data_IF_738624567252
#
_entry.id   IF_738624567252
#
_cell.length_a   1.000
_cell.length_b   1.000
_cell.length_c   1.000
_cell.angle_alpha   90.00
_cell.angle_beta   90.00
_cell.angle_gamma   90.00
#
_symmetry.space_group_name_H-M   'P 1'
#
loop_
_entity.id
_entity.type
_entity.pdbx_description
1 polymer ?
#
# COMPACT_ATOMS: atom_id res chain seq x y z
N UNK A 1 -11.97 -34.14 13.38
CA UNK A 1 -12.63 -32.68 13.70
C UNK A 1 -11.23 -31.69 12.81
N UNK A 2 -11.69 -31.02 12.14
CA UNK A 2 -11.62 -29.95 11.26
C UNK A 2 -10.84 -29.32 12.33
N UNK A 3 -9.84 -28.29 12.93
CA UNK A 3 -9.49 -27.12 13.36
C UNK A 3 -9.82 -25.89 12.50
N UNK A 4 -11.13 -25.79 12.75
CA UNK A 4 -11.39 -24.36 12.66
C UNK A 4 -11.27 -23.32 12.85
N UNK A 5 -10.53 -22.06 12.84
CA UNK A 5 -10.47 -20.51 13.23
C UNK A 5 -11.74 -20.40 13.91
N UNK A 6 -11.23 -19.50 14.87
CA UNK A 6 -12.52 -18.97 15.68
C UNK A 6 -13.01 -17.32 14.94
N UNK A 7 -14.38 -17.40 14.90
CA UNK A 7 -15.09 -16.12 13.71
C UNK A 7 -15.06 -15.30 14.90
N UNK A 8 -14.23 -14.10 14.83
CA UNK A 8 -13.93 -13.08 16.47
C UNK A 8 -14.03 -11.62 15.91
N UNK A 9 -13.43 -11.30 14.28
CA UNK A 9 -13.75 -10.13 13.86
C UNK A 9 -14.99 -9.71 13.44
N UNK A 10 -15.98 -8.26 14.22
CA UNK A 10 -16.70 -8.07 14.13
C UNK A 10 -16.70 -6.66 13.35
N UNK A 11 -17.66 -5.91 12.85
CA UNK A 11 -17.90 -5.21 12.20
C UNK A 11 -16.74 -3.79 12.31
N UNK A 12 -16.66 -3.23 13.72
CA UNK A 12 -15.64 -2.13 14.11
C UNK A 12 -14.67 -2.87 14.35
N UNK A 13 -14.64 -4.06 14.29
CA UNK A 13 -13.00 -4.54 14.44
C UNK A 13 -12.29 -4.63 13.28
N UNK A 14 -12.89 -5.08 12.09
CA UNK A 14 -12.80 -5.21 10.69
C UNK A 14 -12.26 -3.15 9.99
N UNK A 15 -12.92 -2.76 10.51
CA UNK A 15 -13.35 -1.38 9.97
C UNK A 15 -11.34 -1.18 10.97
N UNK A 16 -11.57 -1.26 12.09
CA UNK A 16 -10.02 -1.12 12.55
C UNK A 16 -8.82 -0.94 11.88
N UNK A 17 -8.93 -3.00 11.68
CA UNK A 17 -8.05 -3.20 11.03
C UNK A 17 -7.62 -3.34 9.56
N UNK A 18 -9.12 -2.21 8.66
CA UNK A 18 -8.59 -2.02 7.98
C UNK A 18 -7.81 -0.73 7.20
N UNK A 19 -9.02 0.12 8.07
CA UNK A 19 -8.01 1.45 8.19
C UNK A 19 -6.98 1.91 8.41
N UNK A 20 -6.49 0.66 9.47
CA UNK A 20 -4.81 0.91 10.02
C UNK A 20 -3.81 0.44 9.01
N UNK A 21 -4.10 -1.00 8.46
CA UNK A 21 -3.44 -1.41 7.40
C UNK A 21 -3.44 -0.50 6.16
N UNK A 22 -4.49 0.58 5.83
CA UNK A 22 -4.09 1.51 4.83
C UNK A 22 -3.24 2.53 5.11
N UNK A 23 -3.53 3.04 6.26
CA UNK A 23 -2.95 3.89 6.66
C UNK A 23 -1.81 3.88 7.33
N UNK A 24 -0.54 3.86 6.41
CA UNK A 24 0.84 3.23 6.32
C UNK A 24 1.37 4.61 6.00
N UNK A 25 2.60 4.39 5.71
CA UNK A 25 3.73 5.46 5.09
C UNK A 25 3.32 6.25 3.80
N UNK A 26 2.84 5.59 3.13
CA UNK A 26 1.71 6.43 1.94
C UNK A 26 1.55 7.76 1.89
N UNK A 27 0.54 8.35 3.40
CA UNK A 27 0.08 9.63 3.20
C UNK A 27 1.46 10.27 3.51
N UNK A 28 2.17 10.21 3.88
CA UNK A 28 3.69 10.86 4.45
C UNK A 28 4.35 11.21 3.24
N UNK A 29 4.56 10.35 1.96
CA UNK A 29 5.30 10.69 0.52
C UNK A 29 4.59 10.75 -0.35
N UNK A 30 3.43 10.18 -0.59
CA UNK A 30 2.87 9.97 -1.95
C UNK A 30 2.05 12.28 -2.11
N UNK A 31 1.81 12.66 -1.46
CA UNK A 31 1.51 14.19 -1.36
C UNK A 31 2.14 14.68 -2.65
N UNK A 32 4.03 14.76 -2.45
CA UNK A 32 4.64 15.16 -3.04
C UNK A 32 4.56 14.34 -4.53
N UNK A 33 4.69 13.54 -4.51
CA UNK A 33 4.60 12.73 -5.51
C UNK A 33 3.34 12.61 -6.91
N UNK A 34 2.33 12.92 -6.45
CA UNK A 34 0.80 13.27 -6.96
C UNK A 34 1.25 14.59 -7.42
N UNK A 35 1.44 15.68 -6.62
CA UNK A 35 1.55 17.11 -7.10
C UNK A 35 2.58 17.36 -7.92
N UNK A 36 3.90 16.88 -7.76
CA UNK A 36 4.73 17.01 -8.81
C UNK A 36 4.40 16.09 -10.30
N UNK A 37 3.57 15.21 -10.46
CA UNK A 37 3.15 14.35 -11.45
C UNK A 37 2.08 14.91 -12.35
N UNK A 38 1.39 15.71 -11.60
CA UNK A 38 0.17 16.75 -11.86
C UNK A 38 0.96 18.10 -12.50
N UNK A 39 1.91 18.28 -12.44
CA UNK A 39 2.41 19.64 -12.72
C UNK A 39 2.36 20.83 -11.66
N UNK A 40 2.05 20.59 -10.31
CA UNK A 40 1.69 21.34 -9.34
C UNK A 40 0.41 21.89 -9.60
N UNK A 41 -0.82 21.25 -10.32
CA UNK A 41 -1.77 21.55 -9.82
C UNK A 41 -2.50 21.00 -8.45
N UNK A 42 -2.49 21.91 -7.50
CA UNK A 42 -3.52 21.27 -6.68
C UNK A 42 -4.43 21.04 -6.91
N UNK A 43 -5.83 21.63 -7.31
CA UNK A 43 -7.29 21.25 -7.38
C UNK A 43 -6.97 19.69 -8.20
N UNK A 44 -6.12 18.89 -9.23
CA UNK A 44 -6.18 18.17 -9.81
C UNK A 44 -5.28 16.99 -8.78
N UNK A 45 -4.89 17.94 -8.00
CA UNK A 45 -4.09 16.72 -7.15
C UNK A 45 -5.22 16.13 -6.19
N UNK A 46 -5.92 16.92 -5.82
CA UNK A 46 -6.90 16.77 -5.05
C UNK A 46 -8.34 16.01 -5.73
N UNK A 47 -8.17 15.91 -6.98
CA UNK A 47 -9.31 14.99 -7.52
C UNK A 47 -8.82 13.93 -7.91
N UNK A 48 -7.71 13.29 -8.15
CA UNK A 48 -6.55 11.91 -8.05
C UNK A 48 -6.92 11.67 -6.81
N UNK A 49 -7.25 12.17 -5.34
CA UNK A 49 -7.21 11.61 -4.07
C UNK A 49 -8.24 10.86 -4.06
N UNK A 50 -9.29 11.69 -4.60
CA UNK A 50 -10.98 11.43 -4.61
C UNK A 50 -11.03 10.14 -5.64
N UNK A 51 -10.31 10.32 -6.72
CA UNK A 51 -10.57 8.96 -7.56
C UNK A 51 -10.00 8.32 -7.21
N UNK A 52 -8.75 7.94 -6.58
CA UNK A 52 -8.20 6.79 -5.80
C UNK A 52 -9.06 5.79 -4.97
N UNK A 53 -9.27 7.02 -4.15
CA UNK A 53 -10.44 6.26 -3.10
C UNK A 53 -11.87 5.49 -3.59
N UNK A 54 -12.22 6.64 -5.02
CA UNK A 54 -13.48 5.52 -5.72
C UNK A 54 -13.12 3.83 -6.66
N UNK A 55 -11.71 4.17 -6.79
CA UNK A 55 -11.07 3.12 -7.91
C UNK A 55 -10.79 2.13 -6.89
N UNK A 56 -10.47 2.31 -5.79
CA UNK A 56 -9.82 1.36 -4.44
C UNK A 56 -11.35 0.82 -4.09
N UNK A 57 -12.57 1.41 -4.09
CA UNK A 57 -13.68 0.84 -3.32
C UNK A 57 -14.35 -0.46 -4.09
N UNK A 58 -14.29 -0.19 -6.01
CA UNK A 58 -14.27 -1.23 -7.01
C UNK A 58 -14.05 -1.97 -6.42
N UNK A 59 -12.44 -2.40 -6.88
CA UNK A 59 -11.57 -3.26 -6.22
C UNK A 59 -11.67 -4.06 -5.12
N UNK A 60 -12.09 -3.30 -4.06
CA UNK A 60 -12.66 -4.05 -3.24
C UNK A 60 -13.80 -4.64 -3.08
N UNK A 61 -14.93 -4.36 -3.78
CA UNK A 61 -16.07 -5.18 -4.08
C UNK A 61 -16.09 -6.16 -4.80
N UNK A 62 -14.80 -6.24 -5.87
CA UNK A 62 -14.53 -7.40 -6.71
C UNK A 62 -13.81 -8.63 -5.37
N UNK A 63 -12.82 -8.29 -4.92
CA UNK A 63 -12.44 -8.82 -3.41
C UNK A 63 -13.24 -9.29 -2.48
N UNK A 64 -14.18 -8.70 -2.08
CA UNK A 64 -14.95 -8.93 -1.25
C UNK A 64 -16.15 -10.16 -1.64
N UNK A 65 -16.27 -10.07 -3.10
CA UNK A 65 -16.91 -11.38 -3.55
C UNK A 65 -15.89 -12.44 -3.89
N UNK A 66 -14.85 -12.34 -4.03
CA UNK A 66 -13.89 -13.80 -4.24
C UNK A 66 -13.61 -13.92 -2.66
N UNK A 67 -13.47 -13.26 -1.66
CA UNK A 67 -13.51 -13.73 0.01
C UNK A 67 -14.73 -14.42 0.80
N UNK A 68 -16.21 -13.58 0.28
CA UNK A 68 -17.25 -14.22 0.60
C UNK A 68 -17.34 -15.86 -0.07
N UNK A 69 -16.96 -15.88 -1.30
CA UNK A 69 -17.34 -17.02 -2.33
C UNK A 69 -16.47 -18.37 -2.23
N UNK A 70 -15.38 -18.02 -2.08
CA UNK A 70 -14.26 -18.79 -1.46
C UNK A 70 -13.67 -19.70 -0.34
N UNK A 71 -13.68 -18.36 0.69
CA UNK A 71 -13.60 -18.64 2.17
C UNK A 71 -12.30 -19.52 2.63
N UNK A 72 -11.27 -19.60 1.48
CA UNK A 72 -10.11 -20.07 1.68
C UNK A 72 -8.89 -18.74 2.35
N UNK A 73 -8.30 -18.94 3.33
CA UNK A 73 -7.17 -18.34 3.93
C UNK A 73 -5.80 -18.56 2.86
N UNK A 74 -5.37 -17.23 2.28
CA UNK A 74 -4.80 -17.08 0.74
C UNK A 74 -4.38 -16.33 0.55
N UNK A 75 -5.81 -15.52 0.12
CA UNK A 75 -5.71 -14.45 -0.64
C UNK A 75 -5.53 -14.66 -1.89
N UNK A 76 -4.98 -13.42 -2.88
CA UNK A 76 -4.36 -14.10 -3.83
C UNK A 76 -3.94 -15.19 -4.34
N UNK A 77 -3.13 -16.02 -3.85
CA UNK A 77 -2.45 -17.50 -4.20
C UNK A 77 -3.41 -18.36 -4.65
N UNK A 78 -4.24 -18.32 -3.87
CA UNK A 78 -5.25 -19.28 -3.61
C UNK A 78 -6.35 -18.82 -4.69
N UNK A 79 -7.11 -17.90 -4.47
CA UNK A 79 -7.87 -17.03 -5.68
C UNK A 79 -7.25 -17.18 -7.46
N UNK A 80 -6.15 -17.29 -7.42
CA UNK A 80 -5.54 -17.59 -9.04
C UNK A 80 -5.17 -18.89 -9.29
N UNK A 81 -5.05 -19.96 -7.75
CA UNK A 81 -4.88 -21.11 -8.65
C UNK A 81 -6.86 -22.29 -8.47
N UNK A 82 -7.50 -21.52 -8.07
CA UNK A 82 -8.74 -22.04 -8.69
C UNK A 82 -9.30 -21.18 -9.70
N UNK A 83 -9.22 -20.00 -10.34
CA UNK A 83 -9.40 -19.30 -11.11
C UNK A 83 -8.53 -19.48 -12.76
N UNK A 84 -7.24 -19.32 -12.40
CA UNK A 84 -6.30 -19.47 -13.67
C UNK A 84 -5.72 -21.02 -13.62
N UNK A 85 -5.57 -21.32 -12.39
CA UNK A 85 -4.90 -22.76 -12.18
C UNK A 85 -3.35 -22.44 -11.83
N UNK A 86 -2.54 -23.94 -11.52
CA UNK A 86 -1.36 -23.64 -10.78
C UNK A 86 0.01 -22.84 -11.66
N UNK A 87 0.12 -22.41 -12.81
CA UNK A 87 0.83 -21.79 -13.25
C UNK A 87 0.67 -20.07 -12.98
N UNK A 88 -0.51 -19.77 -13.13
CA UNK A 88 -0.55 -18.31 -12.69
C UNK A 88 -0.08 -17.76 -11.66
N UNK A 89 -0.56 -18.69 -10.57
CA UNK A 89 -0.69 -19.13 -9.49
C UNK A 89 0.64 -19.06 -8.46
N UNK A 90 1.61 -19.44 -9.44
CA UNK A 90 3.02 -19.98 -9.14
C UNK A 90 4.10 -18.80 -9.96
N UNK A 91 3.40 -17.80 -11.09
CA UNK A 91 3.86 -16.63 -11.50
C UNK A 91 3.36 -15.41 -10.21
N UNK A 92 2.37 -15.70 -9.56
CA UNK A 92 2.05 -14.81 -8.43
C UNK A 92 2.81 -14.37 -7.21
N UNK A 93 3.19 -16.35 -6.85
CA UNK A 93 4.09 -16.41 -5.69
C UNK A 93 5.85 -15.86 -6.05
N UNK A 94 6.15 -16.45 -7.43
CA UNK A 94 7.41 -15.67 -7.80
C UNK A 94 7.32 -14.59 -7.87
N UNK A 95 6.49 -13.30 -8.14
CA UNK A 95 6.31 -12.21 -8.57
C UNK A 95 6.65 -11.41 -6.89
N UNK A 96 5.44 -11.68 -6.04
CA UNK A 96 5.74 -11.62 -4.87
C UNK A 96 6.83 -11.67 -4.27
N UNK A 97 7.53 -12.62 -4.20
CA UNK A 97 8.60 -12.96 -3.42
C UNK A 97 10.03 -12.16 -3.99
N UNK A 98 9.82 -12.57 -5.42
CA UNK A 98 11.42 -11.71 -6.07
C UNK A 98 11.04 -10.28 -5.84
N UNK A 99 9.98 -9.74 -6.47
CA UNK A 99 10.05 -8.24 -6.57
C UNK A 99 8.88 -7.68 -5.10
N UNK A 100 9.53 -7.54 -3.80
CA UNK A 100 9.32 -6.75 -2.58
C UNK A 100 10.02 -5.36 -2.74
N UNK A 101 9.02 -4.39 -3.58
CA UNK A 101 8.70 -3.47 -3.79
C UNK A 101 8.59 -2.57 -2.66
N UNK A 102 7.36 -2.99 -2.01
CA UNK A 102 7.00 -2.30 -0.70
C UNK A 102 7.67 -1.98 0.60
N UNK A 103 8.73 -3.30 1.17
CA UNK A 103 9.36 -3.25 1.95
C UNK A 103 10.29 -1.86 1.60
N UNK A 104 11.13 -1.75 0.39
CA UNK A 104 12.14 -1.13 0.03
C UNK A 104 11.28 0.37 0.31
N UNK A 105 10.18 0.88 -0.50
CA UNK A 105 9.35 1.89 -0.18
C UNK A 105 9.07 2.55 1.13
N UNK A 106 8.61 1.58 1.97
CA UNK A 106 8.31 1.79 3.40
C UNK A 106 9.33 2.38 3.85
N UNK A 107 10.53 1.48 4.28
CA UNK A 107 11.38 1.50 4.99
C UNK A 107 12.40 2.70 4.65
N UNK A 108 12.90 3.01 3.36
CA UNK A 108 13.21 4.20 3.16
C UNK A 108 12.91 5.62 3.11
N UNK A 109 11.26 5.68 2.91
CA UNK A 109 10.26 6.68 3.67
C UNK A 109 10.67 6.71 5.38
N UNK A 110 10.89 5.77 6.40
CA UNK A 110 11.46 5.52 7.43
C UNK A 110 12.37 6.57 7.59
N UNK A 111 13.59 5.85 6.73
CA UNK A 111 14.98 6.31 7.20
C UNK A 111 14.91 7.66 6.79
N UNK A 112 14.33 8.34 5.44
CA UNK A 112 14.28 9.66 5.02
C UNK A 112 13.56 10.51 6.40
N UNK A 113 12.35 10.19 6.76
CA UNK A 113 12.14 11.13 7.88
C UNK A 113 12.46 10.98 9.26
N UNK A 114 13.26 9.54 9.74
CA UNK A 114 13.93 9.76 10.14
C UNK A 114 15.42 10.63 10.61
N UNK A 115 15.85 10.43 9.85
CA UNK A 115 17.42 11.51 9.34
C UNK A 115 16.76 12.64 9.52
N UNK A 116 15.08 13.05 8.47
CA UNK A 116 15.04 14.68 8.69
C UNK A 116 14.63 15.19 9.89
N UNK A 117 14.52 14.30 11.10
CA UNK A 117 14.33 14.45 12.28
C UNK A 117 15.46 15.29 13.19
N UNK A 118 16.77 14.61 12.46
CA UNK A 118 17.98 14.79 13.47
C UNK A 118 18.61 16.04 12.71
N UNK A 119 18.22 15.83 11.66
CA UNK A 119 18.86 17.17 10.60
C UNK A 119 18.62 18.44 10.61
N UNK A 120 17.16 18.49 10.47
CA UNK A 120 16.46 19.56 10.09
C UNK A 120 16.01 19.10 8.72
N UNK A 121 14.64 19.98 8.65
CA UNK A 121 14.28 19.79 7.32
C UNK A 121 15.21 20.44 5.54
N UNK A 122 16.20 21.92 6.03
CA UNK A 122 16.74 22.40 5.23
C UNK A 122 17.91 21.27 4.69
N UNK A 123 18.11 20.29 4.93
CA UNK A 123 19.43 19.47 4.94
C UNK A 123 19.22 18.19 4.10
N UNK A 124 19.12 17.77 2.84
CA UNK A 124 18.76 16.39 1.97
C UNK A 124 20.12 15.59 2.52
N UNK A 125 20.10 14.74 3.46
CA UNK A 125 20.66 13.24 3.50
C UNK A 125 21.35 12.79 2.44
N UNK A 126 22.89 12.20 2.10
CA UNK A 126 23.23 11.68 1.03
C UNK A 126 21.84 9.84 0.72
N UNK A 127 21.79 10.06 -0.10
CA UNK A 127 21.10 8.81 -0.74
C UNK A 127 21.55 7.82 -0.05
N UNK A 128 22.76 7.64 -0.21
CA UNK A 128 23.44 5.64 0.55
C UNK A 128 23.17 6.03 2.22
N UNK A 129 23.39 6.86 2.72
CA UNK A 129 22.56 6.68 4.14
C UNK A 129 21.19 6.57 4.51
N UNK A 130 20.48 6.91 3.64
CA UNK A 130 19.04 6.69 3.26
C UNK A 130 18.84 4.98 3.59
N UNK A 131 19.59 4.93 2.28
CA UNK A 131 19.48 3.34 1.92
C UNK A 131 20.19 2.55 3.26
N UNK A 132 21.32 2.54 3.73
CA UNK A 132 21.96 2.00 4.61
C UNK A 132 20.83 1.48 6.03
N UNK A 133 20.80 2.86 6.39
CA UNK A 133 19.32 3.19 7.26
C UNK A 133 18.14 2.26 7.58
N UNK A 134 17.59 2.16 6.20
CA UNK A 134 16.39 1.66 5.55
C UNK A 134 17.24 -0.24 5.58
N UNK A 135 18.03 -0.58 4.95
CA UNK A 135 18.89 -2.00 5.00
C UNK A 135 18.91 -2.39 6.18
N UNK A 136 19.50 -1.60 7.33
CA UNK A 136 19.54 -1.78 8.75
C UNK A 136 18.22 -2.28 9.65
N UNK A 137 17.45 -1.34 9.40
CA UNK A 137 15.84 -1.53 9.57
C UNK A 137 15.30 -2.70 8.78
N UNK A 138 15.14 -2.84 8.16
CA UNK A 138 14.96 -4.37 7.43
C UNK A 138 15.40 -5.87 7.98
N UNK A 139 16.51 -5.50 8.46
CA UNK A 139 17.46 -7.07 9.12
C UNK A 139 16.89 -7.20 10.24
N UNK A 140 16.84 -5.92 11.25
CA UNK A 140 16.36 -5.71 12.37
C UNK A 140 14.75 -6.03 12.90
N UNK A 141 14.11 -5.50 11.77
CA UNK A 141 12.73 -6.48 11.96
C UNK A 141 12.72 -7.87 11.69
N UNK A 142 13.16 -8.35 10.37
CA UNK A 142 13.83 -9.49 9.78
C UNK A 142 14.25 -10.29 11.24
N UNK A 143 15.39 -9.85 12.06
CA UNK A 143 15.73 -10.59 13.01
C UNK A 143 14.53 -10.60 14.30
N UNK A 144 14.10 -9.68 14.84
CA UNK A 144 12.56 -9.85 15.48
C UNK A 144 11.67 -10.35 15.06
N UNK A 145 11.05 -10.65 13.76
CA UNK A 145 9.97 -11.34 13.60
C UNK A 145 10.55 -12.76 13.82
N UNK A 146 11.80 -13.21 13.40
CA UNK A 146 12.36 -14.90 13.40
C UNK A 146 12.42 -14.70 15.05
N UNK A 147 12.08 -13.96 16.14
CA UNK A 147 12.77 -14.73 17.21
C UNK A 147 10.97 -14.41 18.21
N UNK A 148 10.23 -13.52 18.07
CA UNK A 148 8.74 -13.80 19.07
C UNK A 148 7.67 -13.38 17.59
N UNK A 149 6.94 -13.60 17.59
CA UNK A 149 5.90 -13.42 16.86
C UNK A 149 4.74 -11.95 18.18
N UNK A 150 4.94 -13.11 19.25
CA UNK A 150 3.97 -12.02 20.32
C UNK A 150 4.36 -10.83 21.28
N UNK A 151 5.57 -10.47 20.55
CA UNK A 151 5.90 -9.28 20.77
C UNK A 151 5.68 -8.20 20.61
N UNK A 152 6.07 -8.47 19.10
CA UNK A 152 5.32 -7.58 18.16
C UNK A 152 3.85 -7.37 17.54
N UNK A 153 3.00 -8.06 17.83
CA UNK A 153 1.05 -7.88 18.08
C UNK A 153 1.48 -6.59 19.17
N UNK A 154 1.83 -7.00 20.38
CA UNK A 154 1.50 -5.98 21.34
C UNK A 154 2.46 -4.13 20.82
N UNK A 155 3.52 -4.23 20.01
CA UNK A 155 4.24 -3.20 19.45
C UNK A 155 3.19 -2.34 18.64
N UNK A 156 2.33 -3.31 17.88
CA UNK A 156 1.43 -2.83 16.85
C UNK A 156 0.15 -1.85 16.90
N UNK A 157 -0.39 -2.19 18.14
CA UNK A 157 -1.30 -1.53 18.82
C UNK A 157 -0.67 0.33 19.19
N UNK A 158 0.00 0.27 20.06
CA UNK A 158 0.87 1.58 20.33
C UNK A 158 1.17 2.25 18.84
N UNK A 159 1.51 1.90 17.89
CA UNK A 159 1.54 2.25 16.84
C UNK A 159 0.22 3.02 16.06
N UNK A 160 -0.55 2.11 16.30
CA UNK A 160 -2.14 2.88 15.92
C UNK A 160 -2.43 4.06 15.78
N UNK A 161 -2.43 3.97 17.28
CA UNK A 161 -2.56 5.40 17.89
C UNK A 161 -1.24 6.72 17.68
N UNK A 162 -0.77 6.39 17.14
CA UNK A 162 0.71 7.22 17.28
C UNK A 162 0.22 7.94 15.45
N UNK A 163 0.10 6.71 14.57
CA UNK A 163 -0.60 6.90 12.85
C UNK A 163 -1.67 7.91 12.71
N UNK A 164 -2.69 8.08 13.68
CA UNK A 164 -3.61 8.55 13.46
C UNK A 164 -3.46 10.55 14.28
N UNK A 165 -2.76 10.16 15.21
CA UNK A 165 -2.00 12.04 15.84
C UNK A 165 -1.56 12.05 15.09
N UNK A 166 -0.52 11.83 14.19
CA UNK A 166 0.25 12.40 13.44
C UNK A 166 -0.80 12.91 12.12
N UNK A 167 -1.97 12.68 11.81
CA UNK A 167 -2.80 13.14 10.48
C UNK A 167 -3.48 14.11 11.27
N UNK A 168 -3.94 13.95 12.40
CA UNK A 168 -4.87 14.85 13.05
C UNK A 168 -4.21 15.98 13.41
N UNK A 169 -2.58 15.68 13.92
CA UNK A 169 -2.03 17.32 13.99
C UNK A 169 -2.00 17.87 13.09
N UNK A 170 -1.68 17.36 11.70
CA UNK A 170 -1.49 18.00 10.10
C UNK A 170 -2.98 18.62 9.88
N UNK A 171 -3.89 18.00 10.02
CA UNK A 171 -4.83 18.10 9.68
C UNK A 171 -5.40 19.62 10.53
N UNK A 172 -5.62 19.41 12.06
CA UNK A 172 -6.14 20.17 12.30
C UNK A 172 -5.18 21.61 12.15
N UNK A 173 -3.89 21.57 12.46
CA UNK A 173 -2.68 22.50 12.53
C UNK A 173 -3.01 23.33 10.86
N UNK A 174 -3.31 22.83 10.04
CA UNK A 174 -3.34 23.15 8.87
C UNK A 174 -4.89 24.10 8.66
N UNK A 175 -5.72 23.69 8.96
CA UNK A 175 -7.10 24.48 9.09
C UNK A 175 -7.58 25.46 9.84
N UNK A 176 -6.04 25.32 11.45
CA UNK A 176 -6.08 26.66 11.71
C UNK A 176 -5.16 27.44 11.18
N UNK A 177 -4.50 27.31 9.98
CA UNK A 177 -3.66 28.46 9.71
C UNK A 177 -4.77 28.74 8.31
N UNK A 178 -5.29 27.98 7.80
CA UNK A 178 -6.30 28.55 6.59
C UNK A 178 -7.38 29.40 7.31
N UNK A 179 -7.97 28.83 8.45
CA UNK A 179 -8.86 30.11 9.17
C UNK A 179 -7.77 31.71 9.62
N UNK A 180 -6.75 31.35 9.94
CA UNK A 180 -6.18 32.70 10.12
C UNK A 180 -5.48 33.45 9.19
N UNK A 181 -5.65 32.70 8.15
CA UNK A 181 -5.84 33.13 6.49
C UNK A 181 -4.39 33.31 6.15
N UNK A 182 -3.81 32.63 6.54
CA UNK A 182 -2.33 31.85 5.64
C UNK A 182 -2.37 32.46 4.50
N UNK A 183 -1.09 33.32 4.35
CA UNK A 183 -1.36 34.07 2.61
C UNK A 183 -0.67 32.46 1.70
N UNK A 184 0.09 31.94 1.88
CA UNK A 184 0.34 30.34 0.94
C UNK A 184 -0.99 29.27 0.64
N UNK A 185 -1.54 29.19 2.02
CA UNK A 185 -2.92 28.39 1.88
C UNK A 185 -3.97 29.49 0.71
N UNK A 186 -4.11 30.81 0.86
CA UNK A 186 -5.07 31.62 0.19
C UNK A 186 -4.36 30.82 -1.20
N UNK A 187 -2.89 31.46 -1.80
CA UNK A 187 -2.71 31.30 -2.63
C UNK A 187 -2.69 29.85 -3.67
N UNK A 188 -2.26 29.04 -3.03
CA UNK A 188 -2.94 27.66 -3.39
C UNK A 188 -4.31 26.93 -3.76
N UNK A 189 -5.18 27.86 -2.59
CA UNK A 189 -6.67 27.31 -3.22
C UNK A 189 -7.15 28.19 -4.14
N UNK A 190 -7.25 29.80 -4.15
CA UNK A 190 -7.48 30.76 -4.75
C UNK A 190 -7.50 30.12 -6.26
N UNK A 191 -5.87 29.81 -6.70
CA UNK A 191 -5.31 29.38 -8.28
C UNK A 191 -5.58 27.65 -8.45
N UNK A 192 -6.37 27.25 -7.58
CA UNK A 192 -5.92 25.72 -7.29
C UNK A 192 -6.45 24.65 -8.42
N UNK A 193 -6.40 25.47 -10.02
CA UNK A 193 -7.09 24.70 -11.31
C UNK A 193 -6.58 25.84 -12.18
N UNK A 194 -5.38 26.80 -11.63
CA UNK A 194 -4.59 27.20 -12.82
C UNK A 194 -4.52 26.81 -14.21
N UNK A 195 -4.51 27.34 -15.10
CA UNK A 195 -4.27 26.74 -16.48
C UNK A 195 -2.69 26.05 -16.70
N UNK A 196 -1.94 26.93 -16.07
CA UNK A 196 -0.48 26.92 -16.07
C UNK A 196 0.02 25.55 -15.61
N UNK A 197 -0.27 25.16 -14.27
CA UNK A 197 -0.04 24.00 -13.79
C UNK A 197 -0.95 22.84 -14.84
N UNK A 198 -2.00 23.14 -15.49
CA UNK A 198 -2.98 21.73 -16.52
C UNK A 198 -2.16 21.82 -17.61
N UNK A 199 -1.26 22.63 -18.02
CA UNK A 199 -0.21 22.69 -19.72
C UNK A 199 0.48 21.57 -19.38
N UNK A 200 0.07 21.14 -20.54
CA UNK A 200 1.40 19.98 -20.83
C UNK A 200 0.96 18.17 -19.87
N UNK A 201 0.20 18.35 -19.21
CA UNK A 201 -0.10 16.75 -18.98
C UNK A 201 -0.46 15.76 -19.80
N UNK A 202 0.31 14.84 -19.54
CA UNK A 202 0.04 13.37 -20.67
C UNK A 202 -0.98 12.76 -19.66
N UNK A 203 -1.16 11.66 -20.27
CA UNK A 203 -1.96 10.83 -19.49
C UNK A 203 -1.05 9.44 -19.18
N UNK A 204 0.45 9.69 -19.13
CA UNK A 204 1.47 9.01 -18.18
C UNK A 204 1.45 9.84 -17.44
N UNK A 205 1.42 11.06 -16.69
CA UNK A 205 1.66 11.96 -15.81
C UNK A 205 0.57 11.37 -15.03
N UNK A 206 -1.14 11.28 -15.99
CA UNK A 206 -2.10 10.51 -14.56
C UNK A 206 -2.04 9.41 -14.09
N UNK A 207 -1.25 8.67 -15.32
CA UNK A 207 -1.06 6.85 -14.62
C UNK A 207 0.14 6.98 -13.62
N UNK A 208 0.88 8.37 -13.49
CA UNK A 208 1.87 8.19 -12.55
C UNK A 208 1.42 8.69 -11.08
N UNK A 209 0.76 9.64 -10.96
CA UNK A 209 -0.26 10.50 -10.14
C UNK A 209 -1.07 9.36 -9.78
N UNK A 210 -1.84 8.14 -10.69
CA UNK A 210 -2.36 7.38 -9.54
C UNK A 210 -1.80 6.26 -9.32
N UNK A 211 -0.37 5.85 -9.66
CA UNK A 211 0.32 5.15 -8.61
C UNK A 211 0.61 5.27 -7.31
N UNK A 212 1.41 7.01 -7.46
CA UNK A 212 1.59 7.34 -6.11
C UNK A 212 0.08 8.10 -5.09
N UNK A 213 -0.60 8.05 -5.82
CA UNK A 213 -2.47 7.91 -4.61
C UNK A 213 -2.75 6.54 -4.34
N UNK A 214 -2.43 5.57 -5.47
CA UNK A 214 -3.10 4.25 -5.27
C UNK A 214 -2.10 3.74 -4.17
N UNK A 215 -0.32 3.82 -4.22
CA UNK A 215 0.54 3.74 -3.17
C UNK A 215 -0.23 3.91 -1.84
N UNK A 216 -0.81 5.03 -1.06
CA UNK A 216 -1.36 5.55 -0.09
C UNK A 216 -2.85 4.38 0.32
N UNK A 217 -3.21 4.16 -0.97
CA UNK A 217 -4.39 3.65 -0.47
C UNK A 217 -4.53 1.57 -0.11
N UNK A 218 -2.91 1.54 -0.54
CA UNK A 218 -2.82 0.03 -0.12
C UNK A 218 -2.89 -0.84 1.18
N UNK A 219 -3.61 -1.88 0.91
CA UNK A 219 -4.24 -2.10 2.77
C UNK A 219 -5.71 -2.76 2.67
N UNK A 220 -7.12 -2.25 1.90
CA UNK A 220 -7.87 -2.76 1.85
C UNK A 220 -8.28 -4.14 1.86
N UNK A 221 -6.97 -5.07 0.80
CA UNK A 221 -7.18 -6.13 0.54
C UNK A 221 -7.71 -7.23 2.06
N UNK A 222 -6.64 -6.77 3.25
CA UNK A 222 -6.58 -7.21 4.42
C UNK A 222 -7.07 -8.49 4.88
N UNK A 223 -8.62 -7.51 4.67
CA UNK A 223 -9.66 -8.40 5.68
C UNK A 223 -10.12 -9.62 4.74
N UNK A 224 -9.53 -9.68 3.59
CA UNK A 224 -10.06 -11.36 2.83
C UNK A 224 -9.14 -12.23 3.07
N UNK A 225 -7.75 -11.79 3.51
CA UNK A 225 -7.24 -12.60 3.94
C UNK A 225 -7.29 -13.26 5.41
N UNK A 226 -8.26 -12.74 5.87
CA UNK A 226 -8.44 -13.30 7.02
C UNK A 226 -10.10 -13.22 7.15
N UNK A 227 -10.87 -13.41 6.29
CA UNK A 227 -12.11 -13.96 6.04
C UNK A 227 -12.66 -14.58 6.95
N UNK A 228 -11.56 -16.15 7.41
CA UNK A 228 -12.37 -17.18 7.96
C UNK A 228 -12.51 -16.35 9.54
N UNK A 229 -11.89 -15.57 9.81
CA UNK A 229 -11.87 -15.15 11.19
C UNK A 229 -12.92 -13.95 11.36
N UNK A 230 -13.76 -13.49 10.31
CA UNK A 230 -15.06 -12.44 9.97
C UNK A 230 -15.78 -12.84 10.45
N UNK A 231 -16.70 -12.67 11.45
CA UNK A 231 -18.37 -13.12 12.01
C UNK A 231 -19.22 -12.43 10.55
N UNK A 232 -20.22 -12.87 10.36
CA UNK A 232 -21.13 -12.85 9.32
C UNK A 232 -20.37 -12.07 8.20
N UNK A 233 -19.27 -12.86 7.44
CA UNK A 233 -18.73 -12.39 6.55
C UNK A 233 -19.42 -11.91 5.11
N UNK A 234 -20.65 -12.32 5.10
CA UNK A 234 -21.38 -11.80 4.15
C UNK A 234 -22.32 -10.31 4.06
N UNK A 235 -22.15 -9.96 5.40
CA UNK A 235 -22.36 -8.38 6.02
C UNK A 235 -21.14 -7.69 6.17
N UNK A 236 -20.68 -8.22 7.33
CA UNK A 236 -19.20 -7.66 7.85
C UNK A 236 -18.17 -7.21 6.76
N UNK A 237 -17.38 -7.90 6.07
CA UNK A 237 -16.46 -8.17 5.50
C UNK A 237 -16.93 -6.81 3.95
N UNK A 238 -18.10 -6.46 3.32
CA UNK A 238 -17.97 -5.52 2.61
C UNK A 238 -18.07 -4.05 3.13
N UNK A 239 -19.37 -4.32 4.20
CA UNK A 239 -19.36 -2.97 4.93
C UNK A 239 -18.22 -2.48 5.56
N UNK A 240 -17.45 -2.98 6.37
CA UNK A 240 -16.17 -3.14 7.10
C UNK A 240 -14.98 -1.89 5.72
N UNK A 241 -15.20 -2.98 5.03
CA UNK A 241 -14.17 -2.72 3.85
C UNK A 241 -14.70 -1.25 3.10
N UNK A 242 -15.62 -1.00 3.19
CA UNK A 242 -15.73 0.01 2.53
C UNK A 242 -15.99 1.16 3.10
N UNK A 243 -16.57 0.77 4.39
CA UNK A 243 -16.53 2.74 5.02
C UNK A 243 -15.27 2.86 5.73
N UNK A 244 -14.47 1.78 5.69
CA UNK A 244 -12.72 2.22 6.01
C UNK A 244 -12.18 2.84 4.62
N UNK A 245 -12.54 2.69 3.52
CA UNK A 245 -12.03 3.63 2.28
C UNK A 245 -12.65 4.67 2.30
N UNK A 246 -13.90 4.84 2.84
CA UNK A 246 -15.09 6.24 3.45
C UNK A 246 -14.10 7.12 4.04
N UNK A 247 -13.57 6.48 5.26
CA UNK A 247 -12.88 7.34 6.02
C UNK A 247 -11.38 7.97 6.30
N UNK A 248 -10.74 7.02 5.34
CA UNK A 248 -9.29 6.94 4.74
C UNK A 248 -9.37 7.84 3.71
N UNK A 249 -10.24 8.09 2.56
CA UNK A 249 -10.45 8.96 1.23
C UNK A 249 -10.22 10.49 2.46
N UNK A 250 -11.26 10.74 2.88
CA UNK A 250 -11.84 11.84 3.92
C UNK A 250 -10.55 12.19 4.64
N UNK A 251 -10.16 11.08 5.28
CA UNK A 251 -8.51 11.58 6.27
C UNK A 251 -7.76 12.40 5.10
N UNK A 252 -7.23 11.65 4.09
CA UNK A 252 -6.22 12.03 3.10
C UNK A 252 -6.43 12.93 2.65
N UNK A 253 -7.82 13.58 2.04
CA UNK A 253 -8.31 14.52 1.55
C UNK A 253 -7.73 15.97 2.89
N UNK A 254 -8.53 15.61 3.91
CA UNK A 254 -7.99 16.51 5.10
C UNK A 254 -6.65 16.87 4.89
N UNK A 255 -5.82 15.61 5.24
CA UNK A 255 -4.62 15.64 5.21
C UNK A 255 -4.02 16.74 4.34
N UNK A 256 -4.11 16.13 3.11
CA UNK A 256 -3.54 17.01 2.36
C UNK A 256 -4.03 18.57 1.65
N UNK A 257 -5.24 18.77 2.38
CA UNK A 257 -5.56 20.76 2.33
C UNK A 257 -4.57 20.75 3.11
N UNK A 258 -4.30 20.30 4.87
CA UNK A 258 -3.78 20.73 5.97
C UNK A 258 -2.58 20.94 5.23
N UNK A 259 -1.68 20.21 3.99
CA UNK A 259 -0.45 20.56 3.46
C UNK A 259 -0.66 21.98 2.73
N UNK A 260 -1.30 21.96 2.12
CA UNK A 260 -1.45 22.97 1.29
C UNK A 260 -1.77 24.16 1.53
N UNK A 261 -2.54 24.24 3.00
CA UNK A 261 -2.83 25.00 3.34
C UNK A 261 -1.65 25.85 4.33
N UNK A 262 -0.13 25.83 4.18
CA UNK A 262 0.87 25.85 4.66
C UNK A 262 1.96 25.88 3.88
N UNK A 263 2.03 24.66 3.12
CA UNK A 263 3.25 24.79 2.38
C UNK A 263 3.02 24.59 0.57
N UNK A 264 4.29 25.38 0.38
CA UNK A 264 3.92 26.05 -1.27
C UNK A 264 4.42 24.90 -2.33
N UNK A 265 3.70 24.78 -3.21
CA UNK A 265 3.72 23.53 -4.76
C UNK A 265 5.35 23.14 -4.34
N UNK A 266 5.71 24.14 -4.56
CA UNK A 266 7.15 24.10 -4.68
C UNK A 266 7.93 23.19 -3.87
N UNK A 267 7.46 23.97 -2.36
CA UNK A 267 8.18 23.05 -0.92
C UNK A 267 7.64 21.41 -1.02
N UNK A 268 6.38 21.06 -1.41
CA UNK A 268 5.85 20.16 -1.38
C UNK A 268 6.42 19.23 -2.45
N UNK A 269 7.04 19.55 -3.35
CA UNK A 269 7.49 18.58 -4.79
C UNK A 269 9.05 18.42 -4.40
N UNK A 270 9.58 19.27 -3.67
CA UNK A 270 10.99 19.26 -3.35
C UNK A 270 11.33 18.63 -2.22
N UNK A 271 10.63 18.71 -1.37
CA UNK A 271 10.81 18.18 0.28
C UNK A 271 10.81 16.43 0.40
N UNK A 272 11.48 15.59 0.76
CA UNK A 272 11.86 14.41 0.92
C UNK A 272 10.78 13.92 1.99
N UNK A 273 10.72 15.00 2.99
CA UNK A 273 9.71 14.78 4.24
C UNK A 273 8.79 15.92 4.76
N UNK A 274 7.78 16.04 3.65
CA UNK A 274 6.78 16.60 3.61
C UNK A 274 5.83 17.30 4.71
N UNK A 275 5.52 16.22 5.35
CA UNK A 275 5.07 16.44 6.68
C UNK A 275 6.25 16.71 8.43
N UNK A 276 8.09 16.71 7.92
CA UNK A 276 8.34 17.23 8.69
C UNK A 276 8.54 18.85 8.34
N UNK A 277 8.59 19.35 6.74
CA UNK A 277 8.53 20.63 6.51
C UNK A 277 7.51 21.52 7.31
N UNK A 278 5.93 20.60 6.86
CA UNK A 278 4.63 20.93 7.69
C UNK A 278 5.09 21.61 9.17
N UNK A 279 5.49 20.37 9.84
CA UNK A 279 5.92 20.47 11.55
C UNK A 279 6.37 21.52 11.97
N UNK A 280 7.43 22.03 10.99
CA UNK A 280 8.73 23.08 11.09
C UNK A 280 7.94 24.45 11.21
N UNK A 281 7.28 24.53 10.11
CA UNK A 281 6.19 26.11 9.85
C UNK A 281 5.28 26.07 10.97
N UNK A 282 4.43 24.73 11.43
CA UNK A 282 3.36 24.80 12.16
C UNK A 282 3.71 24.70 13.95
N UNK A 283 4.44 23.84 14.15
CA UNK A 283 4.62 23.19 15.45
C UNK A 283 5.62 23.57 16.45
N UNK A 284 7.01 24.47 15.56
CA UNK A 284 7.65 25.16 16.49
C UNK A 284 8.78 24.38 16.77
N UNK A 285 8.86 24.63 18.08
CA UNK A 285 9.42 23.52 19.10
C UNK A 285 9.15 22.15 19.10
N UNK A 286 7.73 22.02 18.79
CA UNK A 286 7.29 20.90 18.72
C UNK A 286 7.19 20.00 17.39
N UNK A 287 7.68 20.50 16.39
CA UNK A 287 8.43 19.97 15.14
C UNK A 287 8.54 18.18 15.02
N UNK A 288 9.34 18.27 16.93
CA UNK A 288 9.96 16.82 16.63
C UNK A 288 8.97 15.91 16.77
N UNK A 289 7.79 15.95 17.14
CA UNK A 289 6.34 15.10 17.26
C UNK A 289 6.41 14.37 15.76
N UNK A 290 5.77 14.83 14.90
CA UNK A 290 5.91 14.49 13.56
C UNK A 290 6.70 13.50 12.82
N UNK A 291 8.22 13.28 12.75
CA UNK A 291 8.96 12.89 12.51
C UNK A 291 8.84 11.33 13.24
N UNK A 292 8.77 11.64 14.25
CA UNK A 292 8.69 10.75 15.40
C UNK A 292 7.26 9.95 15.39
N UNK A 293 6.22 10.26 15.27
CA UNK A 293 5.12 9.69 14.61
C UNK A 293 4.88 8.59 13.47
N UNK A 294 5.84 9.60 12.30
CA UNK A 294 5.51 9.03 11.31
C UNK A 294 6.56 7.62 11.33
N UNK A 295 7.80 8.01 11.76
CA UNK A 295 8.67 6.64 12.29
C UNK A 295 7.89 5.43 12.76
N UNK A 296 7.06 5.86 13.75
CA UNK A 296 6.31 4.98 14.59
C UNK A 296 4.96 4.20 13.28
N UNK A 297 4.95 4.74 13.08
CA UNK A 297 3.77 4.59 11.52
C UNK A 297 4.44 3.56 10.92
N UNK A 298 5.16 4.13 9.84
CA UNK A 298 6.22 3.58 9.08
C UNK A 298 6.89 1.83 9.38
N UNK A 299 7.17 2.39 10.84
CA UNK A 299 7.99 0.66 11.57
C UNK A 299 6.34 -0.18 11.69
N UNK A 300 5.61 0.02 12.33
CA UNK A 300 4.05 -0.68 12.34
C UNK A 300 3.85 -1.28 11.27
N UNK A 301 3.03 -0.59 10.10
CA UNK A 301 3.24 -0.75 8.78
C UNK A 301 3.97 -2.23 8.53
N UNK A 302 5.54 -1.86 8.24
CA UNK A 302 6.60 -2.63 7.68
C UNK A 302 6.59 -4.25 8.43
N UNK A 303 6.48 -3.66 9.59
CA UNK A 303 6.54 -4.95 10.86
C UNK A 303 5.26 -6.00 10.51
N UNK A 304 3.93 -5.47 10.39
CA UNK A 304 2.65 -6.23 9.46
C UNK A 304 3.03 -6.92 8.33
N UNK A 305 3.95 -5.94 7.45
CA UNK A 305 3.94 -6.39 6.54
C UNK A 305 5.48 -7.50 6.12
N UNK A 306 6.28 -7.47 7.06
CA UNK A 306 7.38 -8.79 7.35
C UNK A 306 6.13 -10.25 7.84
N UNK A 307 5.71 -9.91 8.88
CA UNK A 307 4.69 -11.05 9.09
C UNK A 307 3.79 -11.79 7.84
N UNK A 308 2.90 -10.82 7.22
CA UNK A 308 2.70 -11.46 6.15
C UNK A 308 3.33 -11.76 4.89
N UNK A 309 4.22 -11.41 4.58
CA UNK A 309 4.83 -11.78 3.13
C UNK A 309 5.94 -12.98 4.02
N UNK A 310 6.42 -13.02 4.86
CA UNK A 310 7.02 -14.43 5.35
C UNK A 310 5.88 -15.63 5.42
N UNK A 311 4.91 -15.71 5.72
CA UNK A 311 3.90 -16.28 5.51
C UNK A 311 3.48 -16.73 3.29
N UNK A 312 3.69 -15.89 2.77
CA UNK A 312 3.50 -16.64 1.35
C UNK A 312 4.47 -17.67 1.25
N UNK A 313 6.02 -17.37 1.06
CA UNK A 313 6.64 -18.85 0.75
C UNK A 313 6.41 -20.09 1.57
N UNK A 314 6.63 -19.61 2.79
CA UNK A 314 6.18 -21.16 3.50
C UNK A 314 5.12 -21.77 3.11
N UNK A 315 3.87 -21.11 2.66
CA UNK A 315 2.66 -21.46 1.83
C UNK A 315 2.79 -21.96 0.80
N UNK A 316 3.52 -21.38 0.10
CA UNK A 316 3.81 -21.96 -1.53
C UNK A 316 4.61 -23.00 -1.49
N UNK A 317 5.51 -22.92 -0.61
CA UNK A 317 6.63 -24.26 -0.17
C UNK A 317 5.85 -26.01 0.56
N UNK A 318 4.82 -25.59 0.83
CA UNK A 318 4.54 -26.74 1.09
C UNK A 318 3.42 -27.50 0.40
N UNK A 319 2.75 -26.53 -0.61
CA UNK A 319 2.03 -26.58 -1.59
C UNK A 319 3.40 -27.32 -2.84
N UNK A 320 4.56 -27.10 -2.79
CA UNK A 320 5.18 -27.63 -3.72
C UNK A 320 6.00 -26.71 -4.82
N UNK A 321 5.29 -25.14 -4.69
CA UNK A 321 5.26 -24.26 -5.81
C UNK A 321 7.07 -23.71 -5.02
N UNK A 322 7.80 -24.05 -4.20
CA UNK A 322 9.20 -23.99 -3.75
C UNK A 322 9.76 -24.87 -2.97
N UNK A 323 11.21 -24.69 -3.38
CA UNK A 323 11.86 -25.61 -2.45
C UNK A 323 11.27 -25.80 -0.98
N UNK A 324 11.84 -27.35 -0.10
CA UNK A 324 10.87 -27.73 1.41
C UNK A 324 11.90 -27.05 2.01
N UNK A 325 12.99 -26.52 1.93
CA UNK A 325 13.30 -25.76 2.88
C UNK A 325 12.95 -24.39 3.24
N UNK A 326 11.87 -23.37 2.33
CA UNK A 326 11.24 -22.78 2.85
C UNK A 326 9.70 -23.21 3.35
N UNK A 327 9.39 -24.41 4.23
CA UNK A 327 8.43 -24.70 4.56
C UNK A 327 8.75 -25.14 5.75
N UNK A 328 10.22 -24.67 6.37
CA UNK A 328 10.46 -25.43 7.27
C UNK A 328 9.93 -24.13 8.51
N UNK A 329 10.12 -24.36 9.92
CA UNK A 329 9.50 -23.94 11.46
C UNK A 329 10.72 -23.96 12.01
N UNK A 330 11.37 -22.61 12.30
CA UNK A 330 12.22 -22.63 13.67
C UNK A 330 11.48 -23.42 14.99
N UNK A 331 12.61 -24.57 15.73
CA UNK A 331 12.20 -25.59 16.78
C UNK A 331 11.39 -24.64 18.24
N UNK A 332 12.52 -23.89 18.28
CA UNK A 332 12.07 -23.11 19.65
C UNK A 332 10.97 -21.82 19.30
N UNK A 333 11.00 -21.27 18.38
CA UNK A 333 10.15 -19.90 18.04
C UNK A 333 9.41 -20.28 17.60
N UNK A 334 9.05 -21.24 16.31
CA UNK A 334 7.79 -21.68 16.00
C UNK A 334 7.74 -20.26 14.23
N UNK A 335 8.39 -20.03 14.09
CA UNK A 335 8.76 -18.97 13.01
C UNK A 335 9.31 -19.42 11.66
N UNK A 336 8.82 -19.05 10.38
CA UNK A 336 9.28 -19.58 9.31
C UNK A 336 10.52 -18.78 8.95
N UNK A 337 11.64 -18.85 9.50
CA UNK A 337 12.92 -18.08 9.28
C UNK A 337 13.24 -18.11 7.79
N UNK A 338 13.78 -19.62 7.01
CA UNK A 338 13.82 -19.54 5.92
C UNK A 338 13.17 -18.20 4.83
N UNK A 339 11.81 -18.35 5.29
CA UNK A 339 11.18 -17.80 4.10
C UNK A 339 10.73 -16.20 4.53
N UNK A 340 11.33 -15.83 5.95
CA UNK A 340 11.52 -14.38 6.14
C UNK A 340 12.96 -13.95 5.97
N UNK A 341 14.09 -14.76 5.98
CA UNK A 341 15.67 -14.60 5.24
C UNK A 341 15.15 -14.16 3.69
N UNK A 342 14.66 -14.75 3.31
CA UNK A 342 14.09 -14.91 1.72
C UNK A 342 13.72 -13.46 1.56
N UNK A 343 12.52 -13.01 1.43
CA UNK A 343 12.12 -11.97 1.68
C UNK A 343 12.83 -10.51 1.82
N UNK A 344 13.44 -11.08 3.15
CA UNK A 344 14.49 -9.75 3.65
C UNK A 344 15.91 -9.47 2.57
N UNK A 345 16.29 -10.58 2.07
CA UNK A 345 17.10 -10.48 1.00
C UNK A 345 16.57 -9.98 -0.40
N UNK A 346 15.58 -10.08 -1.24
CA UNK A 346 14.73 -9.28 -2.08
C UNK A 346 14.71 -8.44 -1.44
N UNK A 347 14.31 -7.88 -0.56
CA UNK A 347 13.68 -6.58 0.32
C UNK A 347 14.98 -5.53 0.05
N UNK A 348 16.10 -6.11 0.38
CA UNK A 348 17.63 -4.97 0.58
C UNK A 348 17.96 -4.90 -0.82
N UNK A 349 18.08 -5.90 -1.75
CA UNK A 349 18.11 -5.72 -3.16
C UNK A 349 17.34 -4.14 -3.66
N UNK A 350 16.04 -4.04 -3.58
CA UNK A 350 15.38 -3.09 -4.13
C UNK A 350 15.05 -1.88 -2.83
N UNK A 351 15.89 -1.73 -1.89
CA UNK A 351 16.14 -0.75 -1.08
C UNK A 351 17.79 -0.17 -2.05
N UNK A 352 18.29 -1.09 -2.36
CA UNK A 352 19.49 -0.55 -2.71
C UNK A 352 19.98 0.05 -4.59
N UNK A 353 18.83 -0.77 -4.83
CA UNK A 353 18.70 -0.28 -6.69
C UNK A 353 17.99 0.65 -6.62
N UNK A 354 16.78 0.80 -5.80
CA UNK A 354 15.75 1.67 -6.65
C UNK A 354 15.57 2.76 -5.77
N UNK A 355 15.14 4.25 -5.65
CA UNK A 355 14.88 5.33 -5.15
C UNK A 355 13.08 4.98 -4.95
N UNK A 356 12.71 5.91 -3.74
CA UNK A 356 11.13 6.03 -3.59
C UNK A 356 10.24 5.97 -4.99
N UNK A 357 10.33 7.00 -5.93
CA UNK A 357 9.82 7.06 -6.66
C UNK A 357 9.92 5.91 -7.69
N UNK A 358 10.70 5.53 -8.25
CA UNK A 358 11.31 4.47 -8.86
C UNK A 358 10.18 2.91 -8.66
N UNK A 359 10.36 2.80 -7.25
CA UNK A 359 9.75 2.08 -6.38
C UNK A 359 8.35 1.92 -6.51
N UNK A 360 7.61 3.11 -6.01
CA UNK A 360 6.37 3.33 -6.38
C UNK A 360 5.62 2.89 -7.26
N UNK A 361 6.25 3.48 -8.28
CA UNK A 361 6.20 3.31 -10.31
C UNK A 361 6.23 1.66 -10.51
N UNK A 362 6.98 1.27 -9.68
CA UNK A 362 7.24 -0.53 -10.48
C UNK A 362 5.96 -1.13 -9.15
N UNK A 363 5.89 -0.59 -7.92
CA UNK A 363 4.86 -1.42 -6.92
C UNK A 363 3.49 -1.25 -8.03
N UNK A 364 3.21 -0.01 -8.26
CA UNK A 364 1.91 0.35 -9.02
C UNK A 364 1.50 -0.45 -10.31
N UNK A 365 3.01 -0.78 -11.30
CA UNK A 365 2.49 -1.70 -11.96
C UNK A 365 2.25 -3.37 -11.48
N UNK A 366 2.78 -3.67 -11.12
CA UNK A 366 3.19 -5.42 -10.54
C UNK A 366 1.41 -5.01 -9.78
N UNK A 367 1.25 -4.30 -8.93
CA UNK A 367 -0.21 -4.43 -7.97
C UNK A 367 -1.35 -4.17 -9.09
N UNK A 368 -1.50 -3.77 -9.91
CA UNK A 368 -2.31 -3.35 -10.63
C UNK A 368 -2.68 -4.11 -12.04
N UNK A 369 -1.23 -4.91 -12.09
CA UNK A 369 -1.43 -6.37 -12.64
C UNK A 369 -2.35 -7.64 -12.12
N UNK A 370 -1.59 -7.64 -10.75
CA UNK A 370 -2.58 -8.85 -9.83
C UNK A 370 -4.20 -8.00 -9.41
N UNK A 371 -4.33 -6.79 -9.31
CA UNK A 371 -5.69 -6.23 -8.92
C UNK A 371 -6.80 -6.58 -10.78
N UNK A 372 -5.59 -6.61 -11.23
CA UNK A 372 -6.77 -6.70 -12.78
C UNK A 372 -6.89 -7.96 -13.10
N UNK A 373 -5.88 -9.34 -12.67
CA UNK A 373 -6.24 -10.59 -12.76
C UNK A 373 -7.81 -11.09 -11.31
N UNK A 374 -7.13 -10.18 -10.43
CA UNK A 374 -8.05 -10.75 -9.29
C UNK A 374 -9.27 -10.22 -10.08
N UNK A 375 -10.12 -9.16 -9.67
CA UNK A 375 -11.03 -8.42 -10.92
C UNK A 375 -11.91 -9.64 -11.90
N UNK A 376 -10.76 -10.09 -12.64
CA UNK A 376 -10.77 -10.91 -14.05
C UNK A 376 -11.46 -12.52 -13.63
N UNK A 377 -10.86 -12.72 -12.17
CA UNK A 377 -10.85 -14.02 -11.79
C UNK A 377 -12.71 -14.18 -11.13
N UNK A 378 -13.23 -12.97 -10.71
CA UNK A 378 -14.29 -12.99 -10.54
C UNK A 378 -15.23 -12.83 -11.96
N UNK A 379 -14.94 -12.66 -13.02
CA UNK A 379 -15.93 -12.98 -14.07
C UNK A 379 -15.56 -14.43 -14.33
N UNK A 380 -13.95 -15.13 -14.41
CA UNK A 380 -13.86 -16.03 -14.92
C UNK A 380 -14.93 -17.40 -14.25
N UNK A 381 -14.62 -17.30 -12.56
CA UNK A 381 -15.46 -18.05 -11.60
C UNK A 381 -16.66 -17.89 -11.49
N UNK A 382 -17.38 -17.13 -12.35
CA UNK A 382 -19.07 -16.87 -12.40
C UNK A 382 -19.31 -17.68 -13.74
N UNK A 383 -18.45 -17.79 -14.85
CA UNK A 383 -18.86 -18.48 -16.00
C UNK A 383 -18.53 -20.20 -15.02
N UNK A 384 -17.11 -20.53 -15.13
CA UNK A 384 -16.39 -21.68 -14.72
C UNK A 384 -17.02 -22.36 -13.45
N UNK A 385 -17.30 -21.79 -12.17
CA UNK A 385 -18.18 -22.11 -11.00
C UNK A 385 -19.17 -21.27 -10.59
N UNK A 386 -20.65 -22.18 -11.88
CA UNK A 386 -21.66 -20.99 -11.74
C UNK A 386 -22.62 -21.08 -10.33
N UNK A 387 -21.78 -22.47 -9.55
CA UNK A 387 -23.17 -23.27 -8.55
C UNK A 387 -22.11 -22.59 -7.02
N UNK A 388 -21.51 -22.35 -6.87
CA UNK A 388 -20.59 -21.83 -6.05
C UNK A 388 -21.90 -21.02 -5.13
N UNK A 389 -21.73 -21.00 -3.51
CA UNK A 389 -22.66 -19.81 -2.65
C UNK A 389 -21.95 -18.87 -2.75
N UNK A 390 -22.70 -18.21 -3.59
CA UNK A 390 -22.44 -16.06 -3.42
C UNK A 390 -22.98 -15.66 -2.67
N UNK A 391 -22.58 -15.23 -1.19
CA UNK A 391 -23.86 -14.60 -0.54
C UNK A 391 -24.54 -13.34 -1.12
N UNK A 392 -26.13 -13.65 -1.25
CA UNK A 392 -26.39 -12.53 -2.48
C UNK A 392 -26.21 -10.94 -2.35
N UNK A 393 -26.15 -10.56 -0.64
CA UNK A 393 -25.38 -9.76 -0.75
C UNK A 393 -24.55 -8.70 -0.98
N UNK A 394 -23.34 -9.95 -1.83
CA UNK A 394 -22.02 -9.85 -2.21
C UNK A 394 -21.74 -9.54 -3.87
N UNK A 395 -23.09 -10.00 -4.12
CA UNK A 395 -22.60 -10.55 -6.01
C UNK A 395 -22.81 -8.90 -6.49
N UNK A 396 -21.89 -8.51 -6.62
CA UNK A 396 -21.23 -7.12 -7.60
C UNK A 396 -21.87 -7.37 -8.91
N UNK A 397 -22.76 -5.98 -8.88
CA UNK A 397 -22.86 -5.91 -10.63
C UNK A 397 -22.05 -6.30 -11.53
N UNK A 398 -21.86 -6.91 -12.44
CA UNK A 398 -20.65 -7.56 -13.29
C UNK A 398 -20.28 -6.18 -14.21
N UNK A 399 -20.59 -5.18 -14.24
CA UNK A 399 -20.15 -3.94 -14.87
C UNK A 399 -19.20 -3.53 -14.18
N UNK A 400 -18.87 -3.94 -12.72
CA UNK A 400 -17.96 -3.68 -11.99
C UNK A 400 -16.68 -4.14 -11.93
N UNK A 401 -16.66 -5.76 -11.91
CA UNK A 401 -15.53 -6.25 -12.31
C UNK A 401 -14.82 -5.89 -13.49
N UNK A 402 -15.85 -5.61 -14.63
CA UNK A 402 -15.02 -5.04 -16.15
C UNK A 402 -14.72 -4.00 -15.67
N UNK A 403 -15.00 -2.87 -15.56
CA UNK A 403 -14.46 -1.71 -15.22
C UNK A 403 -13.06 -1.39 -14.31
N UNK A 404 -13.17 -2.27 -13.29
CA UNK A 404 -11.94 -2.71 -12.85
C UNK A 404 -11.03 -3.64 -13.63
N UNK A 405 -11.17 -4.10 -14.33
CA UNK A 405 -10.28 -4.84 -15.26
C UNK A 405 -9.66 -3.51 -16.55
N UNK A 406 -11.02 -2.99 -16.83
CA UNK A 406 -10.04 -1.90 -17.92
C UNK A 406 -9.53 -0.88 -17.27
N UNK A 407 -9.59 -0.28 -15.77
CA UNK A 407 -9.04 0.54 -15.19
C UNK A 407 -7.49 -0.08 -15.11
N UNK A 408 -7.58 -1.08 -14.53
CA UNK A 408 -6.11 -2.19 -14.18
C UNK A 408 -5.25 -1.74 -15.54
N UNK A 409 -6.07 -2.40 -16.91
CA UNK A 409 -5.28 -2.45 -18.33
C UNK A 409 -5.04 -0.99 -18.51
N UNK A 410 -5.87 0.03 -18.29
CA UNK A 410 -5.18 1.32 -18.59
C UNK A 410 -4.24 1.87 -17.30
N UNK A 411 -4.06 1.94 -16.24
CA UNK A 411 -3.25 1.53 -15.54
C UNK A 411 -1.75 0.95 -15.69
N UNK A 412 -2.07 -0.21 -16.54
CA UNK A 412 -0.45 -0.86 -16.91
C UNK A 412 -0.04 -0.72 -17.96
N UNK A 413 -1.16 -0.24 -18.98
CA UNK A 413 -0.68 0.19 -20.57
C UNK A 413 -0.05 1.52 -20.65
N UNK A 414 -0.64 2.49 -19.94
CA UNK A 414 -0.83 3.89 -20.46
C UNK A 414 0.94 4.51 -20.31
N UNK A 415 1.71 3.66 -19.06
CA UNK A 415 2.61 4.22 -18.39
C UNK A 415 3.46 3.50 -19.03
N UNK A 416 3.44 2.41 -19.76
CA UNK A 416 4.36 1.66 -20.53
C UNK A 416 4.62 2.46 -21.89
N UNK A 417 3.49 2.60 -22.48
CA UNK A 417 3.22 3.51 -23.61
C UNK A 417 4.03 5.11 -23.62
N UNK A 418 3.48 5.87 -22.77
CA UNK A 418 3.95 7.27 -22.71
C UNK A 418 5.08 7.48 -21.76
N UNK A 419 5.62 6.79 -20.39
CA UNK A 419 6.47 6.93 -19.97
C UNK A 419 7.32 5.39 -19.82
N UNK A 420 7.96 5.10 -20.40
CA UNK A 420 8.69 3.51 -20.39
C UNK A 420 9.72 3.50 -19.27
N UNK A 421 9.68 2.74 -18.29
CA UNK A 421 10.00 2.42 -17.02
C UNK A 421 11.23 1.44 -17.51
N UNK A 422 12.78 1.03 -17.06
CA UNK A 422 13.13 -0.03 -17.22
C UNK A 422 12.69 -0.76 -16.13
N UNK A 423 11.78 -0.45 -14.87
CA UNK A 423 11.41 -1.68 -14.45
C UNK A 423 10.22 -2.25 -14.59
N UNK A 424 9.36 -1.48 -15.14
CA UNK A 424 8.28 -2.12 -15.97
C UNK A 424 8.69 -3.40 -17.09
N UNK A 425 9.64 -2.94 -17.85
CA UNK A 425 10.54 -4.09 -18.92
C UNK A 425 10.70 -4.88 -17.84
N UNK A 426 11.61 -5.02 -16.69
CA UNK A 426 12.01 -6.00 -15.62
C UNK A 426 10.74 -7.33 -15.54
N UNK A 427 9.85 -6.05 -14.95
CA UNK A 427 8.87 -6.67 -14.62
C UNK A 427 8.02 -7.82 -15.40
N UNK A 428 8.11 -7.41 -16.48
CA UNK A 428 7.06 -8.42 -18.04
C UNK A 428 8.09 -9.32 -18.19
N UNK A 429 9.97 -9.14 -18.20
CA UNK A 429 10.48 -10.00 -18.58
C UNK A 429 10.39 -11.09 -17.31
N UNK A 430 10.52 -10.59 -15.72
CA UNK A 430 10.18 -11.86 -14.79
C UNK A 430 9.24 -12.67 -15.15
N UNK A 431 7.91 -11.95 -15.44
CA UNK A 431 6.59 -12.28 -15.48
C UNK A 431 7.24 -13.74 -16.67
N UNK A 432 7.44 -13.34 -17.64
CA UNK A 432 7.89 -14.08 -19.12
C UNK A 432 8.82 -15.15 -18.23
N UNK A 433 10.11 -15.10 -17.64
CA UNK A 433 10.46 -16.01 -16.86
C UNK A 433 10.39 -16.78 -15.63
N UNK A 434 9.21 -16.50 -15.25
CA UNK A 434 8.35 -17.20 -14.13
C UNK A 434 7.45 -17.78 -15.02
N UNK A 435 6.87 -18.06 -16.03
CA UNK A 435 5.78 -18.39 -16.71
C UNK A 435 6.82 -19.27 -17.13
N UNK A 436 8.09 -19.68 -17.58
CA UNK A 436 9.31 -20.05 -18.15
C UNK A 436 9.18 -21.47 -17.06
N UNK A 437 9.85 -20.80 -16.35
CA UNK A 437 10.54 -21.88 -15.03
C UNK A 437 8.99 -22.80 -14.18
N UNK A 438 7.91 -22.40 -14.60
CA UNK A 438 7.00 -23.54 -14.45
C UNK A 438 6.96 -24.42 -15.19
N UNK A 439 7.60 -24.55 -16.78
CA UNK A 439 7.16 -25.41 -17.40
C UNK A 439 8.73 -26.40 -17.42
#
# INVERSE_FOLDING_TARGET
>A
EEFRLKRKVGFWSGVAIVTSAMVGSGIFVSPGGVVSAVHGSVGLSMVVWVVCGIVAALSTLCYCELGAALKESGGDFVNFEIAYGKMVSYMYVMTFIFMDVGSGISLQVFAAYFISGFIGAGCKAPDIFIKLVACLLLISLSFLNSRSVRSVVKIEIVFTVGKFLAMCLISIGGIIRLVNGDPVGKENFQNAFASEGMAGITAGDIGIAFYQGMFSYTGWMVLNTIAEEVTDVGRNLPRASLFSLLIVTVMYMIVNIGYFSVLSVEEMMTSPAVAVTFANQVLGPMAWIIPFTVCVSTLGNQNGACLLRGRLPFVAARKGYLPKIFSMIHVKYYTPVPSLILNAFFGIIFILCGDVQFLINGFGFVMWTVYGLSAASVIILRYKKPNITRPYRIKVPIFIPILTCLLAATFVILPVIEKPNIFYFLSIGFYILSGISYY
#
